data_IF_211280125701
#
_entry.id   IF_211280125701
#
_cell.length_a   1.000
_cell.length_b   1.000
_cell.length_c   1.000
_cell.angle_alpha   90.00
_cell.angle_beta   90.00
_cell.angle_gamma   90.00
#
_symmetry.space_group_name_H-M   'P 1'
#
loop_
_entity.id
_entity.type
_entity.pdbx_description
1 polymer ?
#
# COMPACT_ATOMS: atom_id res chain seq x y z
N UNK A 1 53.26 -3.37 -3.18
CA UNK A 1 52.56 -2.60 -4.16
C UNK A 1 51.68 -3.84 -4.83
N UNK A 2 50.72 -3.67 -4.52
CA UNK A 2 49.69 -4.09 -5.25
C UNK A 2 48.64 -3.43 -6.41
N UNK A 3 49.30 -3.59 -7.60
CA UNK A 3 48.31 -2.68 -8.61
C UNK A 3 46.99 -3.10 -8.81
N UNK A 4 45.94 -2.48 -8.03
CA UNK A 4 44.64 -3.10 -8.70
C UNK A 4 44.22 -2.45 -10.05
N UNK A 5 44.02 -3.47 -11.20
CA UNK A 5 43.72 -3.36 -12.80
C UNK A 5 42.52 -2.47 -12.91
N UNK A 6 42.72 -1.37 -13.31
CA UNK A 6 41.55 -0.50 -13.85
C UNK A 6 40.19 -0.79 -13.68
N UNK A 7 40.37 -1.58 -15.45
CA UNK A 7 39.61 -2.68 -15.74
C UNK A 7 38.44 -3.37 -15.16
N UNK A 8 39.02 -3.82 -13.66
CA UNK A 8 37.96 -4.63 -12.54
C UNK A 8 36.77 -3.49 -12.05
N UNK A 9 37.71 -1.94 -11.86
CA UNK A 9 36.52 -1.34 -11.20
C UNK A 9 35.32 -0.70 -12.19
N UNK A 10 36.11 -0.87 -13.33
CA UNK A 10 34.55 0.06 -14.31
C UNK A 10 33.85 -1.31 -14.91
N UNK A 11 34.02 -3.03 -14.64
CA UNK A 11 33.36 -3.46 -15.04
C UNK A 11 32.39 -3.60 -13.27
N UNK A 12 32.59 -3.02 -12.46
CA UNK A 12 31.88 -3.37 -10.88
C UNK A 12 30.76 -2.20 -11.20
N UNK A 13 31.53 -0.76 -11.58
CA UNK A 13 30.17 -0.09 -12.22
C UNK A 13 29.49 -0.02 -13.02
N UNK A 14 29.56 -0.65 -14.02
CA UNK A 14 28.72 -1.06 -15.05
C UNK A 14 27.74 -2.21 -14.93
N UNK A 15 28.34 -3.14 -14.12
CA UNK A 15 27.71 -3.95 -13.24
C UNK A 15 26.36 -3.34 -12.03
N UNK A 16 26.96 -2.34 -11.09
CA UNK A 16 25.73 -1.72 -10.37
C UNK A 16 25.38 -0.67 -11.11
N UNK A 17 25.56 0.14 -12.30
CA UNK A 17 24.54 0.28 -13.05
C UNK A 17 23.64 0.15 -13.32
N UNK A 18 24.10 -1.09 -14.30
CA UNK A 18 23.03 -2.24 -14.95
C UNK A 18 21.80 -2.36 -13.60
N UNK A 19 22.39 -2.81 -12.43
CA UNK A 19 21.82 -3.51 -11.40
C UNK A 19 20.65 -2.48 -10.90
N UNK A 20 21.20 -1.15 -10.41
CA UNK A 20 20.47 0.10 -10.28
C UNK A 20 18.98 0.64 -10.79
N UNK A 21 19.46 0.63 -12.21
CA UNK A 21 18.62 0.61 -13.37
C UNK A 21 17.29 -0.37 -13.25
N UNK A 22 17.60 -1.63 -13.11
CA UNK A 22 16.76 -2.58 -13.18
C UNK A 22 15.85 -2.68 -12.02
N UNK A 23 16.67 -2.35 -10.49
CA UNK A 23 15.66 -2.34 -9.26
C UNK A 23 14.73 -0.73 -9.41
N UNK A 24 15.40 0.57 -9.76
CA UNK A 24 14.88 1.35 -10.34
C UNK A 24 13.12 1.09 -10.95
N UNK A 25 13.55 0.04 -11.71
CA UNK A 25 12.37 -0.14 -13.24
C UNK A 25 11.51 -1.12 -12.60
N UNK A 26 11.83 -1.98 -11.73
CA UNK A 26 10.93 -2.59 -10.51
C UNK A 26 9.86 -1.88 -9.69
N UNK A 27 10.79 -1.34 -9.03
CA UNK A 27 10.00 -0.59 -7.97
C UNK A 27 9.21 0.70 -8.54
N UNK A 28 9.41 1.06 -9.68
CA UNK A 28 8.24 2.15 -10.46
C UNK A 28 7.28 1.37 -10.67
N UNK A 29 6.98 -0.01 -11.56
CA UNK A 29 6.33 -0.70 -11.62
C UNK A 29 5.22 -1.59 -10.96
N UNK A 30 6.06 -1.46 -9.33
CA UNK A 30 5.13 -2.26 -8.05
C UNK A 30 4.54 -0.95 -7.49
N UNK A 31 5.29 0.29 -8.08
CA UNK A 31 4.81 1.30 -7.24
C UNK A 31 3.40 2.23 -8.20
N UNK A 32 3.11 1.61 -9.49
CA UNK A 32 1.93 1.81 -10.14
C UNK A 32 1.11 1.05 -9.91
N UNK A 33 1.16 -0.27 -9.26
CA UNK A 33 0.55 -1.07 -9.24
C UNK A 33 -0.20 -0.89 -7.58
N UNK A 34 0.74 -0.44 -6.95
CA UNK A 34 0.11 -0.21 -5.16
C UNK A 34 -0.64 1.07 -5.64
N UNK A 35 -0.70 1.91 -6.11
CA UNK A 35 -1.09 3.28 -6.71
C UNK A 35 -2.57 2.78 -7.17
N UNK A 36 -2.28 2.06 -8.51
CA UNK A 36 -3.72 1.52 -8.82
C UNK A 36 -4.47 0.92 -7.87
N UNK A 37 -4.11 0.01 -7.30
CA UNK A 37 -4.88 -0.85 -6.41
C UNK A 37 -5.71 0.57 -4.78
N UNK A 38 -4.67 1.34 -4.62
CA UNK A 38 -4.78 2.26 -3.40
C UNK A 38 -6.22 3.07 -4.04
N UNK A 39 -6.05 3.34 -5.25
CA UNK A 39 -6.83 4.20 -6.05
C UNK A 39 -8.65 3.71 -5.77
N UNK A 40 -8.39 2.40 -6.32
CA UNK A 40 -9.70 1.46 -6.19
C UNK A 40 -10.06 0.90 -5.19
N UNK A 41 -9.21 0.74 -4.27
CA UNK A 41 -9.35 0.25 -2.63
C UNK A 41 -10.60 2.09 -2.07
N UNK A 42 -9.41 3.02 -2.33
CA UNK A 42 -10.09 4.34 -1.78
C UNK A 42 -11.73 4.80 -2.45
N UNK A 43 -11.79 4.33 -3.60
CA UNK A 43 -12.69 4.67 -4.31
C UNK A 43 -13.94 3.53 -4.23
N UNK A 44 -14.13 2.12 -3.89
CA UNK A 44 -14.17 1.54 -3.19
C UNK A 44 -15.16 1.72 -1.68
N UNK A 45 -14.45 2.15 -1.02
CA UNK A 45 -14.52 2.54 0.26
C UNK A 45 -15.48 4.07 0.62
N UNK A 46 -15.03 5.00 -0.56
CA UNK A 46 -15.74 5.93 -0.49
C UNK A 46 -17.51 5.90 -0.60
N UNK A 47 -17.13 4.68 -2.00
CA UNK A 47 -18.96 4.89 -2.34
C UNK A 47 -19.78 4.18 -1.45
N UNK A 48 -18.91 3.20 -0.75
CA UNK A 48 -19.38 2.46 0.66
C UNK A 48 -19.76 3.53 1.87
N UNK A 49 -18.74 4.09 1.76
CA UNK A 49 -19.00 5.39 3.13
C UNK A 49 -20.12 6.11 2.56
N UNK A 50 -20.57 6.78 1.16
CA UNK A 50 -21.59 7.36 0.95
C UNK A 50 -22.52 7.23 0.14
N UNK A 51 -22.71 5.74 -0.18
CA UNK A 51 -23.47 5.16 -0.81
C UNK A 51 -24.53 4.36 0.40
N UNK A 52 -23.58 3.82 1.65
CA UNK A 52 -23.73 2.39 2.57
C UNK A 52 -25.52 2.92 3.19
N UNK A 53 -25.38 3.98 3.25
CA UNK A 53 -26.42 4.17 3.86
C UNK A 53 -27.84 4.17 3.05
N UNK A 54 -27.66 4.36 1.71
CA UNK A 54 -28.83 3.75 0.54
C UNK A 54 -28.67 2.48 0.36
N UNK A 55 -27.43 1.73 0.79
CA UNK A 55 -27.48 0.19 0.24
C UNK A 55 -28.06 -0.66 1.15
N UNK A 56 -27.77 -0.36 2.81
CA UNK A 56 -27.96 -1.35 4.02
C UNK A 56 -29.10 -0.48 4.98
N UNK A 57 -29.28 0.49 4.57
CA UNK A 57 -30.39 1.02 5.39
C UNK A 57 -30.01 1.63 7.06
N UNK A 58 -31.02 1.24 8.09
CA UNK A 58 -30.44 1.14 9.53
C UNK A 58 -29.85 0.69 9.82
N UNK A 59 -29.33 -0.65 9.19
CA UNK A 59 -28.01 -1.57 9.00
C UNK A 59 -26.79 -0.85 8.91
N UNK A 60 -26.26 0.10 8.05
CA UNK A 60 -25.93 0.87 7.82
C UNK A 60 -25.09 1.89 9.11
N UNK A 61 -26.07 1.74 9.89
CA UNK A 61 -25.83 2.82 10.90
C UNK A 61 -24.69 2.06 12.21
N UNK A 62 -25.69 0.26 12.41
CA UNK A 62 -24.99 -0.42 12.54
C UNK A 62 -23.66 -1.50 12.42
N UNK A 63 -23.60 -1.10 11.29
CA UNK A 63 -22.22 -1.50 10.82
C UNK A 63 -21.14 -0.70 10.54
N UNK A 64 -21.54 0.82 10.68
CA UNK A 64 -20.60 1.77 11.42
C UNK A 64 -19.21 0.92 12.65
N UNK A 65 -18.24 1.48 12.05
CA UNK A 65 -17.16 1.04 13.54
C UNK A 65 -17.14 1.62 14.69
N UNK A 66 -18.25 2.56 14.93
CA UNK A 66 -18.82 3.29 16.61
C UNK A 66 -20.02 2.45 16.70
N UNK A 67 -20.44 1.66 16.06
CA UNK A 67 -21.68 1.05 16.11
C UNK A 67 -21.39 -0.68 16.27
N UNK A 68 -20.52 -0.89 16.27
CA UNK A 68 -19.87 -2.04 16.01
C UNK A 68 -19.16 -2.42 17.06
N UNK A 69 -18.14 -1.38 17.35
CA UNK A 69 -17.55 -1.34 18.50
C UNK A 69 -18.59 -0.97 20.10
N UNK A 70 -19.67 -0.62 19.53
CA UNK A 70 -20.62 -0.51 21.22
C UNK A 70 -21.61 -1.43 21.09
N UNK A 71 -22.01 -2.27 20.01
CA UNK A 71 -22.58 -3.61 19.61
C UNK A 71 -22.24 -4.89 20.34
N UNK A 72 -20.42 -4.84 19.81
CA UNK A 72 -19.80 -5.97 20.24
C UNK A 72 -19.12 -5.42 21.92
N UNK A 73 -19.42 -4.90 22.27
CA UNK A 73 -19.28 -4.58 23.67
C UNK A 73 -17.54 -4.38 24.04
N UNK A 74 -16.76 -3.95 22.97
CA UNK A 74 -15.60 -3.26 23.01
C UNK A 74 -15.29 -2.19 24.01
N UNK A 75 -16.30 -1.13 23.67
CA UNK A 75 -16.54 0.46 24.53
C UNK A 75 -16.53 -0.01 26.06
N UNK A 76 -17.09 -1.38 26.42
CA UNK A 76 -17.08 -1.59 27.68
C UNK A 76 -16.27 -2.37 28.44
N UNK A 77 -15.05 -2.47 27.95
CA UNK A 77 -14.27 -3.43 28.64
C UNK A 77 -13.18 -2.17 29.75
N UNK A 78 -13.38 -1.27 29.92
CA UNK A 78 -12.58 -0.36 30.76
C UNK A 78 -13.90 0.08 32.05
N UNK A 79 -14.17 -0.62 33.08
CA UNK A 79 -15.28 -0.37 33.98
C UNK A 79 -14.43 -1.50 35.47
#
# INVERSE_FOLDING_TARGET
MTYECPWQFDLVLSSVEQTSKLLFADVVRSAIGFTIFSVVLLTWAATFIIGGERLFGPGWNDLVMYNVADKLGISGFMG
#
